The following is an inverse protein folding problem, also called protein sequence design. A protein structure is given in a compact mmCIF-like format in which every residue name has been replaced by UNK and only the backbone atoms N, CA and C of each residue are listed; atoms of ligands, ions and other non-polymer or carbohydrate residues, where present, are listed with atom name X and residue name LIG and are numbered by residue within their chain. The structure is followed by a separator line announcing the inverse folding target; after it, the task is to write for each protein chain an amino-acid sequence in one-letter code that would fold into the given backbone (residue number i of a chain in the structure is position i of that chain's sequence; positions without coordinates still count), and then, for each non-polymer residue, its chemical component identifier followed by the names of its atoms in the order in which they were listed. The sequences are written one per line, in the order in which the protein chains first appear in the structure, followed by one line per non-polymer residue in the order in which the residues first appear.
data_IF_653323248498
#
_entry.id   IF_653323248498
#
_cell.length_a   1.000
_cell.length_b   1.000
_cell.length_c   1.000
_cell.angle_alpha   90.00
_cell.angle_beta   90.00
_cell.angle_gamma   90.00
#
_symmetry.space_group_name_H-M   'P 1'
#
loop_
_entity.id
_entity.type
_entity.pdbx_description
1 polymer ?
#
# COMPACT_ATOMS: atom_id res chain seq x y z
N UNK A 1 5.72 -1.77 -14.67
CA UNK A 1 6.21 -0.94 -13.73
C UNK A 1 5.43 0.51 -13.21
N UNK A 2 5.10 1.05 -14.57
CA UNK A 2 4.15 1.82 -14.51
C UNK A 2 3.20 2.15 -13.63
N UNK A 3 2.26 0.60 -13.35
CA UNK A 3 1.63 0.72 -13.10
C UNK A 3 1.30 0.96 -11.61
N UNK A 4 2.26 0.56 -10.64
CA UNK A 4 2.80 0.20 -9.63
C UNK A 4 2.98 2.33 -9.08
N UNK A 5 3.48 2.86 -9.98
CA UNK A 5 4.17 3.94 -9.75
C UNK A 5 2.56 4.90 -10.22
N UNK A 6 1.89 4.46 -11.04
CA UNK A 6 0.72 5.40 -11.00
C UNK A 6 -0.55 5.15 -10.15
N UNK A 7 -0.33 3.86 -9.33
CA UNK A 7 -1.48 3.58 -8.20
C UNK A 7 -1.02 4.48 -6.97
N UNK A 8 0.76 5.11 -6.72
CA UNK A 8 0.77 5.67 -5.51
C UNK A 8 0.71 7.10 -5.63
N UNK A 9 0.76 7.40 -7.05
CA UNK A 9 0.45 8.57 -7.76
C UNK A 9 -1.04 9.10 -7.43
N UNK A 10 -1.95 8.38 -7.94
CA UNK A 10 -2.93 8.41 -7.93
C UNK A 10 -3.72 8.61 -6.36
N UNK A 11 -2.98 7.38 -5.29
CA UNK A 11 -3.41 7.71 -4.07
C UNK A 11 -3.06 8.82 -3.48
N UNK A 12 -1.70 9.25 -3.33
CA UNK A 12 -1.25 10.64 -2.86
C UNK A 12 -2.18 11.85 -3.04
N UNK A 13 -2.15 11.86 -4.68
CA UNK A 13 -3.38 12.80 -5.12
C UNK A 13 -4.93 12.60 -4.31
N UNK A 14 -5.17 11.64 -4.66
CA UNK A 14 -6.63 11.47 -3.63
C UNK A 14 -6.44 11.97 -2.14
N UNK A 15 -5.56 11.60 -1.14
CA UNK A 15 -5.03 12.09 0.35
C UNK A 15 -5.36 13.48 0.44
N UNK A 16 -4.64 14.00 -1.06
CA UNK A 16 -4.09 15.42 -0.53
C UNK A 16 -5.71 16.48 -0.98
N UNK A 17 -6.44 15.83 -1.88
CA UNK A 17 -7.76 16.39 -1.98
C UNK A 17 -8.95 16.03 -0.49
N UNK A 18 -8.44 14.64 0.02
CA UNK A 18 -9.47 14.49 1.65
C UNK A 18 -8.86 15.20 2.05
N UNK A 19 -7.70 15.53 2.57
CA UNK A 19 -7.06 16.05 3.63
C UNK A 19 -7.64 17.64 3.90
N UNK A 20 -7.93 17.84 5.52
CA UNK A 20 -8.67 19.06 5.85
C UNK A 20 -8.62 20.30 5.14
N UNK A 21 -7.21 20.68 4.85
CA UNK A 21 -6.60 21.66 4.40
C UNK A 21 -6.88 21.92 3.02
N UNK A 22 -7.28 20.68 2.35
CA UNK A 22 -7.11 20.54 0.69
C UNK A 22 -6.08 20.64 0.88
N UNK A 23 -5.91 20.39 -1.33
CA UNK A 23 -4.79 19.56 -2.01
C UNK A 23 -3.35 20.34 -1.56
N UNK A 24 -3.40 21.98 -1.15
CA UNK A 24 -2.41 22.63 -1.60
C UNK A 24 -1.89 22.43 0.03
N UNK A 25 -2.37 21.87 1.03
CA UNK A 25 -2.05 22.35 2.41
C UNK A 25 -1.08 20.80 2.53
N UNK A 26 -0.78 20.11 2.24
CA UNK A 26 -0.07 18.68 2.15
C UNK A 26 0.90 18.72 0.72
N UNK A 27 1.87 18.65 1.39
CA UNK A 27 3.15 18.36 0.14
C UNK A 27 2.93 16.66 -0.21
N UNK A 28 3.58 16.36 -1.19
CA UNK A 28 3.61 14.62 -1.69
C UNK A 28 4.26 13.86 -0.90
N UNK A 29 5.26 14.56 0.19
CA UNK A 29 6.37 13.87 1.40
C UNK A 29 5.68 13.80 2.25
N UNK A 30 4.40 14.58 2.43
CA UNK A 30 3.51 14.14 4.03
C UNK A 30 2.84 13.21 3.69
N UNK A 31 2.41 12.36 2.80
CA UNK A 31 1.59 11.49 2.24
C UNK A 31 2.49 9.65 2.08
N UNK A 32 2.28 9.06 2.69
CA UNK A 32 2.85 7.78 2.62
C UNK A 32 1.65 6.90 2.09
N UNK A 33 1.92 6.06 1.13
CA UNK A 33 0.94 4.73 1.02
C UNK A 33 1.96 3.56 1.48
N UNK A 34 0.94 2.75 3.03
CA UNK A 34 1.42 1.43 3.41
C UNK A 34 0.75 0.39 2.95
N UNK A 35 1.54 -0.61 3.10
CA UNK A 35 0.64 -1.94 2.83
C UNK A 35 0.78 -2.87 3.97
N UNK A 36 0.07 -3.04 4.97
CA UNK A 36 0.30 -3.72 6.13
C UNK A 36 1.05 -5.21 5.48
N UNK A 37 1.97 -6.15 6.29
CA UNK A 37 2.56 -7.04 6.12
C UNK A 37 4.15 -7.30 5.13
N UNK A 38 4.43 -5.72 4.64
CA UNK A 38 5.51 -5.86 4.19
C UNK A 38 6.79 -6.48 5.54
N UNK A 39 6.56 -6.03 6.77
CA UNK A 39 7.69 -5.47 7.77
C UNK A 39 7.71 -7.12 8.54
N UNK A 40 6.82 -8.27 7.95
CA UNK A 40 7.08 -9.73 8.60
C UNK A 40 7.79 -10.98 8.00
N UNK A 41 7.89 -10.54 7.17
CA UNK A 41 8.44 -11.57 6.00
C UNK A 41 9.78 -11.40 5.89
N UNK A 42 10.68 -10.32 6.59
CA UNK A 42 12.89 -10.58 6.60
C UNK A 42 13.05 -11.38 7.79
N UNK A 43 12.28 -12.33 8.69
CA UNK A 43 12.51 -12.97 9.56
C UNK A 43 12.28 -14.42 9.55
N UNK A 44 11.50 -15.24 8.33
CA UNK A 44 11.55 -16.28 9.12
C UNK A 44 12.62 -17.26 8.22
N UNK A 45 13.41 -17.46 9.25
CA UNK A 45 14.49 -18.67 8.65
C UNK A 45 14.47 -19.24 7.68
N UNK A 46 15.35 -19.65 7.24
CA UNK A 46 16.16 -20.35 6.33
C UNK A 46 16.16 -21.42 6.60
N UNK A 47 15.41 -22.53 6.91
CA UNK A 47 15.44 -24.11 7.40
C UNK A 47 15.19 -24.92 5.74
N UNK A 48 16.25 -24.53 5.31
CA UNK A 48 16.24 -25.89 4.23
C UNK A 48 17.52 -26.67 5.19
N UNK A 49 16.04 -27.74 5.08
CA UNK A 49 17.11 -29.57 5.09
C UNK A 49 15.67 -30.54 5.38
N UNK A 50 15.46 -31.09 3.83
CA UNK A 50 14.55 -32.15 3.53
C UNK A 50 13.79 -32.75 2.19
N UNK A 51 14.59 -32.49 1.37
CA UNK A 51 13.70 -32.80 -0.02
C UNK A 51 14.04 -33.96 -0.44
N UNK A 52 12.85 -35.27 -0.02
CA UNK A 52 13.39 -36.14 -0.09
C UNK A 52 11.64 -36.74 -0.57
N UNK A 53 11.35 -37.40 -1.91
CA UNK A 53 10.07 -37.68 -1.90
C UNK A 53 8.39 -37.51 -2.17
N UNK A 54 8.27 -37.25 -3.83
CA UNK A 54 6.88 -37.15 -3.74
C UNK A 54 6.36 -36.44 -4.42
N UNK A 55 5.74 -36.05 -5.59
CA UNK A 55 5.55 -35.53 -6.54
C UNK A 55 3.64 -34.80 -6.15
N UNK A 56 3.62 -33.72 -6.30
CA UNK A 56 2.51 -33.03 -6.90
C UNK A 56 2.34 -31.71 -7.52
N UNK A 57 2.63 -31.55 -8.83
CA UNK A 57 2.76 -30.66 -9.68
C UNK A 57 1.30 -29.50 -9.29
N UNK A 58 1.93 -28.96 -8.38
CA UNK A 58 0.57 -27.75 -8.03
C UNK A 58 1.18 -26.56 -8.94
N UNK A 59 0.33 -26.30 -9.90
CA UNK A 59 0.26 -25.04 -10.40
C UNK A 59 0.03 -24.14 -9.58
N UNK A 60 1.01 -23.61 -8.71
CA UNK A 60 0.41 -22.54 -8.14
C UNK A 60 0.06 -21.14 -9.07
N UNK A 61 -0.74 -21.14 -9.54
CA UNK A 61 -1.88 -20.05 -9.77
C UNK A 61 -0.83 -18.45 -9.20
N UNK A 62 -0.28 -17.66 -9.93
CA UNK A 62 -0.10 -16.75 -9.48
C UNK A 62 -0.70 -16.00 -8.54
N UNK A 63 -0.35 -15.84 -7.38
CA UNK A 63 -1.14 -16.02 -5.71
C UNK A 63 -1.35 -14.20 -5.74
N UNK A 64 -1.92 -13.81 -6.76
CA UNK A 64 -3.27 -12.65 -7.00
C UNK A 64 -3.82 -12.32 -5.82
N UNK A 65 -3.87 -11.98 -4.72
CA UNK A 65 -4.48 -11.85 -3.26
C UNK A 65 -4.65 -12.36 -1.99
N UNK A 66 -2.64 -12.40 -1.44
CA UNK A 66 -2.86 -11.89 -0.49
C UNK A 66 -3.56 -10.13 -0.58
N UNK A 67 -4.71 -9.84 -0.34
CA UNK A 67 -5.35 -8.69 -0.20
C UNK A 67 -4.58 -7.58 1.03
N UNK A 68 -3.42 -7.28 1.04
CA UNK A 68 -2.52 -6.20 1.61
C UNK A 68 -3.85 -5.34 1.58
N UNK A 69 -4.92 -4.62 2.09
CA UNK A 69 -5.21 -3.74 1.99
C UNK A 69 -4.74 -2.20 2.47
N UNK A 70 -4.34 -1.52 1.17
CA UNK A 70 -3.31 -0.38 1.29
C UNK A 70 -4.18 0.58 2.01
N UNK A 71 -3.32 1.46 2.93
CA UNK A 71 -3.57 2.39 3.92
C UNK A 71 -2.59 3.34 3.17
N UNK A 72 -3.25 5.29 3.31
CA UNK A 72 -2.69 6.23 3.83
C UNK A 72 -2.42 6.80 4.92
N UNK A 73 -1.15 7.22 5.30
CA UNK A 73 -0.53 7.63 6.35
C UNK A 73 -0.25 9.33 6.18
N UNK A 74 -0.79 10.17 6.65
CA UNK A 74 -0.98 11.59 6.70
C UNK A 74 0.29 11.84 8.18
N UNK A 75 1.53 12.15 7.27
CA UNK A 75 2.46 12.72 8.41
C UNK A 75 2.22 13.79 9.23
N UNK A 76 2.66 13.44 10.53
CA UNK A 76 2.34 14.75 10.82
C UNK A 76 3.46 15.51 11.67
N UNK A 77 3.65 16.77 10.63
CA UNK A 77 4.39 17.53 10.03
C UNK A 77 5.28 18.39 10.82
N UNK A 78 5.48 17.41 12.35
CA UNK A 78 6.54 18.58 13.63
C UNK A 78 6.22 17.74 14.28
N UNK A 79 6.85 17.86 16.00
CA UNK A 79 6.64 17.41 17.15
C UNK A 79 4.95 17.96 17.58
N UNK A 80 4.64 16.96 18.09
CA UNK A 80 2.96 16.95 19.02
C UNK A 80 1.90 16.70 17.94
N UNK A 81 2.12 16.50 16.56
CA UNK A 81 0.93 16.25 15.78
C UNK A 81 1.45 14.78 15.06
N UNK A 82 0.70 13.74 15.60
CA UNK A 82 0.20 12.43 15.66
C UNK A 82 0.28 12.37 13.93
N UNK A 83 0.90 11.12 13.27
CA UNK A 83 -0.05 10.79 12.09
C UNK A 83 -0.95 10.12 11.97
N UNK A 84 -1.98 10.28 10.90
CA UNK A 84 -3.49 10.28 10.73
C UNK A 84 -3.61 8.92 9.73
N UNK A 85 -4.38 8.12 9.84
CA UNK A 85 -4.47 6.66 9.20
C UNK A 85 -5.67 6.96 7.96
N UNK A 86 -5.54 7.12 7.19
CA UNK A 86 -6.91 6.95 6.24
C UNK A 86 -6.91 5.73 5.04
N UNK A 87 -8.10 5.04 4.96
CA UNK A 87 -8.66 4.36 4.21
C UNK A 87 -8.13 4.69 2.71
N UNK A 88 -7.90 3.66 2.04
CA UNK A 88 -7.23 3.72 0.99
C UNK A 88 -7.82 2.38 -0.07
N UNK A 89 -8.52 2.67 -1.33
CA UNK A 89 -8.52 1.72 -2.31
C UNK A 89 -7.46 2.30 -3.43
N UNK A 90 -7.10 1.23 -4.51
CA UNK A 90 -6.62 1.77 -5.58
C UNK A 90 -7.05 0.26 -6.24
N UNK A 91 -7.35 0.71 -7.81
CA UNK A 91 -7.82 -0.03 -8.73
C UNK A 91 -7.20 0.65 -10.14
N UNK A 92 -7.50 -0.27 -11.24
CA UNK A 92 -6.57 0.45 -12.91
C UNK A 92 -7.43 -1.28 -13.83
N UNK A 93 -7.70 -0.85 -14.65
CA UNK A 93 -8.14 -1.53 -16.22
C UNK A 93 -7.24 -1.57 -16.89
N UNK A 94 -5.80 -1.64 -16.67
CA UNK A 94 -5.12 -1.46 -17.71
C UNK A 94 -4.55 -0.06 -18.44
N UNK A 95 -5.32 0.94 -18.53
CA UNK A 95 -5.26 2.04 -19.21
C UNK A 95 -5.37 3.26 -18.39
N UNK A 96 -6.55 2.98 -17.24
CA UNK A 96 -6.37 4.04 -16.10
C UNK A 96 -6.26 3.62 -14.74
N UNK A 97 -6.04 4.36 -13.83
CA UNK A 97 -5.43 4.43 -12.24
C UNK A 97 -6.83 5.01 -11.66
N UNK A 98 -7.24 4.46 -10.51
CA UNK A 98 -8.16 5.29 -9.81
C UNK A 98 -8.04 4.37 -7.97
N UNK A 99 -8.06 6.07 -7.57
CA UNK A 99 -7.44 5.39 -6.42
C UNK A 99 -9.01 6.62 -5.21
N UNK A 100 -9.02 5.58 -4.07
CA UNK A 100 -10.33 6.38 -3.43
C UNK A 100 -9.44 6.67 -2.19
N UNK A 101 -9.96 8.10 -0.99
CA UNK A 101 -9.08 8.21 0.21
C UNK A 101 -10.38 8.26 0.89
N UNK A 102 -10.14 7.94 1.80
CA UNK A 102 -11.18 8.32 3.21
C UNK A 102 -10.58 9.06 4.55
N UNK A 103 -10.11 10.26 4.78
CA UNK A 103 -9.22 10.79 5.65
C UNK A 103 -10.15 10.36 6.94
N UNK A 104 -9.38 9.64 7.84
CA UNK A 104 -9.69 9.93 9.35
C UNK A 104 -9.29 10.94 10.28
N UNK A 105 -10.54 11.79 10.54
CA UNK A 105 -10.56 13.35 10.87
C UNK A 105 -9.38 13.37 12.46
#
# INVERSE_FOLDING_TARGET
MTRWLAGRFAAKEAARKAAPGGAAALGWKDVVVRVPGDSEMDNATVLDMGNSLGGNGVLAAAQEGTSRRPEIVFLGGGEGRPDRLGQLSISHDGEYVVATVLAAG
#
